data_IF_872780977741
#
_entry.id   IF_872780977741
#
_cell.length_a   1.000
_cell.length_b   1.000
_cell.length_c   1.000
_cell.angle_alpha   90.00
_cell.angle_beta   90.00
_cell.angle_gamma   90.00
#
_symmetry.space_group_name_H-M   'P 1'
#
loop_
_entity.id
_entity.type
_entity.pdbx_description
1 polymer ?
#
# COMPACT_ATOMS: atom_id res chain seq x y z
N UNK A 1 -6.74 -21.15 -32.11
CA UNK A 1 -6.54 -20.86 -30.80
C UNK A 1 -7.27 -21.62 -29.58
N UNK A 2 -6.33 -22.06 -28.73
CA UNK A 2 -6.99 -23.21 -27.61
C UNK A 2 -7.48 -22.51 -26.80
N UNK A 3 -8.71 -22.64 -25.86
CA UNK A 3 -9.91 -21.63 -24.73
C UNK A 3 -8.88 -21.63 -23.45
N UNK A 4 -7.62 -22.22 -23.19
CA UNK A 4 -6.42 -22.25 -22.36
C UNK A 4 -5.89 -21.04 -22.24
N UNK A 5 -5.28 -20.50 -23.66
CA UNK A 5 -4.79 -19.12 -23.59
C UNK A 5 -5.64 -17.79 -23.49
N UNK A 6 -7.05 -18.12 -23.68
CA UNK A 6 -7.69 -17.02 -23.33
C UNK A 6 -8.13 -16.76 -21.76
N UNK A 7 -8.02 -17.61 -21.12
CA UNK A 7 -8.07 -17.72 -19.70
C UNK A 7 -7.21 -17.40 -18.82
N UNK A 8 -5.66 -17.67 -19.12
CA UNK A 8 -4.76 -17.35 -18.84
C UNK A 8 -4.52 -15.88 -18.87
N UNK A 9 -4.78 -15.41 -20.05
CA UNK A 9 -4.25 -14.16 -20.26
C UNK A 9 -5.78 -13.13 -19.65
N UNK A 10 -6.97 -13.33 -19.38
CA UNK A 10 -7.76 -13.01 -18.92
C UNK A 10 -7.47 -13.14 -17.14
N UNK A 11 -6.73 -14.07 -16.55
CA UNK A 11 -6.52 -14.17 -15.67
C UNK A 11 -5.30 -13.04 -14.81
N UNK A 12 -4.60 -13.13 -15.94
CA UNK A 12 -2.84 -11.77 -15.38
C UNK A 12 -3.69 -10.72 -15.68
N UNK A 13 -4.61 -10.54 -16.65
CA UNK A 13 -4.80 -9.22 -16.65
C UNK A 13 -6.00 -8.29 -15.77
N UNK A 14 -6.59 -9.30 -15.40
CA UNK A 14 -7.70 -8.90 -13.99
C UNK A 14 -6.45 -8.91 -12.73
N UNK A 15 -5.47 -9.66 -12.49
CA UNK A 15 -4.34 -9.92 -11.68
C UNK A 15 -3.63 -8.24 -11.50
N UNK A 16 -3.57 -7.63 -12.82
CA UNK A 16 -2.51 -6.54 -12.81
C UNK A 16 -3.33 -5.40 -12.62
N UNK A 17 -4.47 -5.01 -13.10
CA UNK A 17 -5.71 -4.31 -12.48
C UNK A 17 -5.99 -4.28 -11.72
N UNK A 18 -6.13 -5.11 -10.82
CA UNK A 18 -6.83 -5.28 -9.39
C UNK A 18 -5.55 -4.62 -8.40
N UNK A 19 -4.34 -5.38 -8.84
CA UNK A 19 -2.98 -5.12 -7.84
C UNK A 19 -2.70 -3.47 -8.03
N UNK A 20 -2.91 -3.11 -9.52
CA UNK A 20 -2.11 -1.48 -9.26
C UNK A 20 -3.35 -0.67 -8.93
N UNK A 21 -4.60 -1.23 -8.77
CA UNK A 21 -5.90 -0.34 -7.87
C UNK A 21 -5.53 0.09 -6.21
N UNK A 22 -5.14 -1.47 -5.59
CA UNK A 22 -4.98 -0.83 -4.48
C UNK A 22 -3.79 -0.10 -4.12
N UNK A 23 -2.60 -0.10 -4.86
CA UNK A 23 -1.78 0.54 -4.57
C UNK A 23 -1.38 2.01 -4.76
N UNK A 24 -2.86 2.35 -5.66
CA UNK A 24 -3.12 3.98 -5.86
C UNK A 24 -3.57 4.60 -4.74
N UNK A 25 -4.79 3.85 -3.77
CA UNK A 25 -5.10 4.65 -3.02
C UNK A 25 -4.91 4.57 -1.79
N UNK A 26 -4.10 4.00 -1.58
CA UNK A 26 -2.70 4.52 -0.54
C UNK A 26 -1.95 5.51 0.25
N UNK A 27 -1.46 6.08 -1.29
CA UNK A 27 -0.73 7.12 -1.27
C UNK A 27 -1.85 8.64 -1.41
N UNK A 28 -2.14 9.30 -0.62
CA UNK A 28 -2.45 10.31 -0.48
C UNK A 28 -2.06 11.44 -1.36
N UNK A 29 -3.02 12.41 -2.07
CA UNK A 29 -2.31 12.86 -2.53
C UNK A 29 -2.13 14.82 -1.75
N UNK A 30 -1.29 15.65 -1.57
CA UNK A 30 -2.02 16.70 -0.93
C UNK A 30 -2.82 17.61 -1.39
N UNK A 31 -3.75 18.09 -0.59
CA UNK A 31 -5.26 18.56 -1.30
C UNK A 31 -4.78 20.08 -2.06
N UNK A 32 -5.14 19.87 -3.42
CA UNK A 32 -5.02 21.25 -3.76
C UNK A 32 -4.76 22.53 -3.08
N UNK A 33 -5.50 23.12 -1.88
CA UNK A 33 -4.89 23.85 -1.43
C UNK A 33 -4.03 24.04 -0.42
N UNK A 34 -3.17 23.06 -0.26
CA UNK A 34 -2.25 23.12 0.75
C UNK A 34 -0.77 22.46 0.21
N UNK A 35 -0.52 22.03 -1.03
CA UNK A 35 0.89 22.71 -1.72
C UNK A 35 0.27 23.25 -3.13
N UNK A 36 1.17 24.26 -3.70
CA UNK A 36 0.97 24.95 -4.58
C UNK A 36 2.19 24.07 -5.62
N UNK A 37 1.11 24.10 -7.10
CA UNK A 37 1.97 22.82 -8.22
C UNK A 37 3.54 23.39 -8.41
N UNK A 38 3.66 24.45 -8.43
CA UNK A 38 5.36 25.04 -8.31
C UNK A 38 5.72 25.12 -6.94
N UNK A 39 5.48 24.62 -6.13
CA UNK A 39 6.15 24.32 -4.79
C UNK A 39 6.51 23.22 -4.73
N UNK A 40 7.77 23.00 -5.66
CA UNK A 40 8.60 21.98 -5.72
C UNK A 40 9.07 21.40 -4.08
N UNK A 41 9.35 21.98 -3.34
CA UNK A 41 10.07 22.33 -1.65
C UNK A 41 9.06 21.78 -0.90
N UNK A 42 7.81 22.17 -0.61
CA UNK A 42 6.57 21.83 -0.11
C UNK A 42 6.55 20.64 -0.39
N UNK A 43 6.39 20.45 -1.70
CA UNK A 43 6.11 19.04 -2.44
C UNK A 43 6.91 17.83 -1.73
N UNK A 44 8.01 18.10 -1.67
CA UNK A 44 8.87 17.16 -1.22
C UNK A 44 8.85 16.68 0.08
N UNK A 45 8.78 17.72 0.72
CA UNK A 45 8.85 17.43 2.72
C UNK A 45 7.07 16.89 2.99
N UNK A 46 6.04 17.10 1.93
CA UNK A 46 4.67 17.12 2.15
C UNK A 46 4.83 15.05 1.96
N UNK A 47 5.26 14.64 0.80
CA UNK A 47 5.67 13.37 0.22
C UNK A 47 6.46 12.72 1.11
N UNK A 48 7.84 13.16 1.77
CA UNK A 48 8.26 12.79 2.78
C UNK A 48 8.01 12.59 4.49
N UNK A 49 6.70 13.62 4.51
CA UNK A 49 6.08 13.09 6.01
C UNK A 49 5.01 11.86 5.78
N UNK A 50 4.72 11.67 4.16
CA UNK A 50 3.53 10.80 4.11
C UNK A 50 4.40 9.23 3.73
N UNK A 51 5.35 9.02 3.55
CA UNK A 51 6.19 7.97 3.72
C UNK A 51 6.58 8.06 5.03
N UNK A 52 6.91 8.94 5.95
CA UNK A 52 6.96 8.28 7.38
C UNK A 52 5.50 8.43 8.03
N UNK A 53 4.34 8.50 7.79
CA UNK A 53 3.13 7.92 8.13
C UNK A 53 3.25 6.78 7.56
N UNK A 54 3.15 6.28 6.09
CA UNK A 54 2.71 4.94 5.95
C UNK A 54 3.98 3.64 6.89
N UNK A 55 5.03 4.01 7.01
CA UNK A 55 6.03 3.27 7.56
C UNK A 55 5.63 3.11 8.94
N UNK A 56 5.05 4.31 9.87
CA UNK A 56 4.02 3.87 10.60
C UNK A 56 2.93 2.99 10.56
N UNK A 57 1.89 3.53 9.68
CA UNK A 57 0.86 2.10 9.87
C UNK A 57 1.53 0.74 10.01
N UNK A 58 2.91 0.67 8.63
CA UNK A 58 3.22 -0.33 8.32
C UNK A 58 3.65 -1.42 9.75
N UNK A 59 4.05 -0.68 10.50
CA UNK A 59 4.28 -0.82 11.68
C UNK A 59 3.12 -1.23 13.12
N UNK A 60 1.75 -0.37 12.64
CA UNK A 60 1.04 -0.86 13.57
C UNK A 60 0.19 -2.49 12.94
N UNK A 61 0.18 -2.33 11.51
CA UNK A 61 -0.17 -3.75 11.18
C UNK A 61 0.64 -4.80 11.64
N UNK A 62 1.97 -4.85 11.64
CA UNK A 62 2.85 -5.77 12.27
C UNK A 62 2.82 -5.93 13.70
N UNK A 63 2.36 -5.46 14.00
CA UNK A 63 2.06 -5.40 15.62
C UNK A 63 0.92 -6.02 16.17
N UNK A 64 0.07 -5.60 15.38
CA UNK A 64 -1.34 -7.10 15.19
C UNK A 64 -1.19 -7.77 14.66
N UNK A 65 -0.22 -8.14 13.42
CA UNK A 65 0.17 -9.21 13.43
C UNK A 65 1.33 -10.45 14.65
N UNK A 66 1.68 -9.86 15.23
CA UNK A 66 2.27 -10.27 16.40
C UNK A 66 0.91 -10.50 17.53
N UNK A 67 -0.10 -9.36 17.78
CA UNK A 67 -1.13 -9.71 18.73
C UNK A 67 -1.93 -11.11 18.10
N UNK A 68 -2.29 -11.24 17.08
CA UNK A 68 -2.82 -12.41 16.65
C UNK A 68 -1.75 -14.07 16.70
N UNK A 69 -0.33 -14.00 16.57
CA UNK A 69 0.37 -14.89 16.65
C UNK A 69 -0.19 -14.89 18.24
N UNK A 70 0.15 -14.44 19.48
CA UNK A 70 0.13 -14.59 20.33
C UNK A 70 -1.21 -14.72 20.84
N UNK A 71 -2.28 -14.29 20.63
CA UNK A 71 -3.64 -14.72 21.53
C UNK A 71 -4.63 -14.92 19.41
N UNK A 72 -4.19 -16.49 18.93
CA UNK A 72 -4.78 -16.90 17.47
C UNK A 72 -6.44 -16.95 18.01
N UNK A 73 -7.32 -16.45 17.93
CA UNK A 73 -8.79 -16.39 18.55
C UNK A 73 -9.25 -17.17 18.73
N UNK A 74 -10.03 -17.88 19.44
CA UNK A 74 -10.93 -19.21 19.48
C UNK A 74 -11.63 -19.36 18.14
N UNK A 75 -11.65 -20.03 16.99
CA UNK A 75 -12.14 -20.16 15.88
C UNK A 75 -13.83 -19.89 16.11
N UNK A 76 -14.56 -18.52 15.63
CA UNK A 76 -15.87 -18.46 15.97
C UNK A 76 -15.98 -19.86 15.19
N UNK A 77 -16.59 -20.43 16.60
CA UNK A 77 -17.50 -21.87 15.95
C UNK A 77 -19.06 -21.55 15.51
N UNK A 78 -19.07 -21.83 14.26
CA UNK A 78 -20.06 -21.61 13.45
C UNK A 78 -19.51 -20.86 11.59
N UNK A 79 -18.68 -20.49 11.62
CA UNK A 79 -18.60 -19.90 10.45
C UNK A 79 -18.17 -20.38 9.15
N UNK A 80 -18.91 -20.76 8.44
CA UNK A 80 -18.62 -21.50 7.14
C UNK A 80 -17.86 -20.67 6.28
N UNK A 81 -16.50 -19.71 6.37
CA UNK A 81 -16.07 -19.36 6.07
C UNK A 81 -14.87 -19.81 5.49
N UNK A 82 -13.89 -19.45 4.64
CA UNK A 82 -12.57 -19.88 4.55
C UNK A 82 -11.79 -18.90 5.84
N UNK A 83 -11.31 -19.42 6.59
CA UNK A 83 -10.63 -18.35 7.73
C UNK A 83 -9.85 -17.70 6.90
N UNK A 84 -9.87 -16.51 6.97
CA UNK A 84 -8.85 -15.53 6.50
C UNK A 84 -7.64 -15.57 8.14
N UNK A 85 -6.27 -16.06 7.55
CA UNK A 85 -5.34 -16.09 7.92
C UNK A 85 -5.22 -14.92 8.15
N UNK A 86 -5.17 -14.03 9.98
CA UNK A 86 -5.27 -12.47 10.35
C UNK A 86 -3.55 -12.02 10.14
N UNK A 87 -2.62 -13.21 10.49
CA UNK A 87 -1.43 -13.08 10.83
C UNK A 87 -1.04 -12.81 9.11
N UNK A 88 -1.52 -13.15 8.04
CA UNK A 88 -0.64 -13.29 7.08
C UNK A 88 -1.57 -11.82 6.02
N UNK A 89 -3.09 -12.00 6.82
CA UNK A 89 -3.26 -10.16 5.93
C UNK A 89 -2.70 -9.23 6.63
N UNK A 90 -2.70 -9.15 7.72
CA UNK A 90 -1.77 -7.53 8.39
C UNK A 90 -0.40 -7.73 7.66
N UNK A 91 0.04 -8.47 7.42
CA UNK A 91 1.59 -8.89 7.13
C UNK A 91 1.81 -8.37 5.49
N UNK A 92 0.62 -8.61 4.52
CA UNK A 92 0.22 -8.28 3.50
C UNK A 92 -0.09 -6.68 3.43
N UNK A 93 -0.51 -6.43 4.58
CA UNK A 93 -1.02 -5.36 4.34
C UNK A 93 0.11 -4.28 4.81
N UNK A 94 0.86 -4.59 6.01
CA UNK A 94 2.29 -3.99 6.11
C UNK A 94 3.00 -3.64 5.13
N UNK A 95 3.48 -4.62 4.19
CA UNK A 95 4.31 -4.62 3.15
C UNK A 95 3.50 -3.69 2.08
N UNK A 96 2.28 -3.49 1.78
CA UNK A 96 1.43 -2.72 1.08
C UNK A 96 2.09 -1.28 1.63
N UNK A 97 1.90 -0.80 2.74
CA UNK A 97 2.13 0.36 2.98
C UNK A 97 3.83 0.92 2.90
N UNK A 98 4.41 0.00 3.11
CA UNK A 98 5.97 -0.06 3.19
C UNK A 98 6.12 0.24 1.41
N UNK A 99 5.57 -0.23 0.50
CA UNK A 99 5.63 -0.07 -0.61
C UNK A 99 5.51 1.57 -1.31
N UNK A 100 3.78 1.44 -0.70
CA UNK A 100 3.55 2.55 -0.85
C UNK A 100 4.37 3.99 -0.13
N UNK A 101 4.94 3.78 0.98
CA UNK A 101 6.22 4.89 1.55
C UNK A 101 7.73 4.94 0.37
N UNK A 102 8.07 3.64 0.04
CA UNK A 102 9.04 4.01 -1.44
C UNK A 102 8.58 4.51 -2.19
N UNK A 103 6.99 4.83 -2.37
CA UNK A 103 6.90 5.58 -4.10
C UNK A 103 6.87 6.71 -3.37
N UNK A 104 6.14 7.38 -2.04
CA UNK A 104 6.05 8.34 -1.52
C UNK A 104 7.37 9.01 -1.36
N UNK A 105 8.54 8.27 -0.99
CA UNK A 105 10.07 8.87 -0.61
C UNK A 105 10.49 9.29 -2.34
N UNK A 106 10.49 8.74 -3.40
CA UNK A 106 10.71 8.38 -4.87
C UNK A 106 10.08 9.94 -5.46
N UNK A 107 9.21 10.14 -4.84
CA UNK A 107 8.27 11.62 -5.37
C UNK A 107 8.72 12.83 -4.62
N UNK A 108 8.94 12.30 -3.60
CA UNK A 108 9.51 13.69 -2.92
C UNK A 108 11.41 13.91 -3.04
N UNK A 109 12.31 12.89 -3.63
CA UNK A 109 13.41 12.62 -4.44
C UNK A 109 12.89 13.53 -5.96
N UNK A 110 12.28 13.62 -6.47
CA UNK A 110 12.04 13.85 -7.90
C UNK A 110 11.67 15.60 -7.73
N UNK A 111 10.93 15.78 -6.42
CA UNK A 111 10.61 17.24 -6.27
C UNK A 111 12.17 17.61 -6.08
N UNK A 112 13.29 17.64 -5.48
CA UNK A 112 14.08 17.65 -4.51
C UNK A 112 14.54 17.75 -5.78
N UNK A 113 14.83 17.18 -7.13
CA UNK A 113 15.97 16.32 -8.46
C UNK A 113 15.60 17.95 -8.89
N UNK A 114 14.44 18.30 -9.16
CA UNK A 114 14.07 19.74 -9.88
C UNK A 114 14.42 21.26 -9.30
N UNK A 115 14.74 20.91 -7.74
CA UNK A 115 15.27 22.32 -7.37
C UNK A 115 16.82 22.25 -7.51
N UNK A 116 17.46 21.74 -8.00
CA UNK A 116 18.70 21.86 -8.45
C UNK A 116 19.37 21.54 -9.14
N UNK A 117 18.25 22.62 -10.42
CA UNK A 117 18.88 23.16 -12.03
C UNK A 117 18.73 24.74 -11.72
#
# INVERSE_FOLDING_TARGET
>A
MTMWKRWIQGGVLCGLVLGGLVGCGMIQHPAASQVAIDDHAGQAVWHEREAARLRTAAKDELAMAEAYKKNPGLSTHGAMSPKVDMVLHCESIAGMYNKAAEEADKIAEGHRALMKK
#
